data_IF_827441416987
#
_entry.id   IF_827441416987
#
_cell.length_a   1.000
_cell.length_b   1.000
_cell.length_c   1.000
_cell.angle_alpha   90.00
_cell.angle_beta   90.00
_cell.angle_gamma   90.00
#
_symmetry.space_group_name_H-M   'P 1'
#
loop_
_entity.id
_entity.type
_entity.pdbx_description
1 polymer ?
#
# COMPACT_ATOMS: atom_id res chain seq x y z
N UNK A 1 2.13 20.60 -10.22
CA UNK A 1 3.12 19.24 -10.06
C UNK A 1 3.08 18.86 -8.36
N UNK A 2 3.30 19.46 -7.56
CA UNK A 2 2.82 19.56 -5.90
C UNK A 2 1.33 19.04 -5.88
N UNK A 3 0.78 19.48 -5.95
CA UNK A 3 -0.92 18.89 -6.25
C UNK A 3 -1.02 17.64 -6.79
N UNK A 4 -0.13 17.21 -7.63
CA UNK A 4 -0.12 16.15 -8.20
C UNK A 4 0.36 15.08 -7.51
N UNK A 5 1.59 14.91 -6.75
CA UNK A 5 2.12 14.31 -5.84
C UNK A 5 1.63 14.13 -4.59
N UNK A 6 0.59 14.85 -4.32
CA UNK A 6 -0.22 14.64 -3.16
C UNK A 6 -1.06 13.94 -3.39
N UNK A 7 -1.46 13.52 -4.71
CA UNK A 7 -3.07 12.25 -5.00
C UNK A 7 -1.97 11.29 -5.44
N UNK A 8 -1.09 10.93 -4.94
CA UNK A 8 -0.20 9.66 -5.42
C UNK A 8 -0.37 8.73 -4.32
N UNK A 9 -0.11 7.53 -4.26
CA UNK A 9 -0.37 7.03 -2.95
C UNK A 9 0.33 6.79 -2.05
N UNK A 10 1.89 6.23 -2.41
CA UNK A 10 2.88 5.87 -1.51
C UNK A 10 4.41 7.40 -1.84
N UNK A 11 5.17 7.93 -0.78
CA UNK A 11 5.92 8.85 -1.04
C UNK A 11 7.12 8.37 -1.65
N UNK A 12 7.36 7.22 -1.73
CA UNK A 12 8.19 6.71 -2.91
C UNK A 12 7.74 6.38 -4.07
N UNK A 13 6.50 7.04 -4.37
CA UNK A 13 5.95 7.00 -5.90
C UNK A 13 5.52 8.76 -6.14
N UNK A 14 5.74 9.63 -5.29
CA UNK A 14 5.42 11.19 -5.01
C UNK A 14 6.59 11.83 -5.27
N UNK A 15 7.99 11.41 -5.97
CA UNK A 15 8.95 11.97 -6.12
C UNK A 15 9.11 12.52 -7.32
N UNK A 16 9.26 13.26 -7.69
CA UNK A 16 9.47 14.16 -9.47
C UNK A 16 10.98 14.34 -9.58
N UNK A 17 10.74 14.71 -11.26
CA UNK A 17 12.15 15.60 -11.64
C UNK A 17 11.50 16.50 -12.15
N UNK A 18 11.76 17.92 -12.04
CA UNK A 18 11.40 19.38 -12.78
C UNK A 18 12.44 20.07 -13.65
N UNK A 19 12.32 19.79 -14.87
CA UNK A 19 13.52 20.78 -16.03
C UNK A 19 14.00 21.73 -15.14
N UNK A 20 13.75 22.56 -14.69
CA UNK A 20 13.86 23.49 -14.02
C UNK A 20 13.99 23.77 -12.43
N UNK A 21 13.50 23.11 -11.63
CA UNK A 21 12.95 22.98 -10.16
C UNK A 21 13.86 21.66 -9.99
N UNK A 22 14.87 21.40 -10.71
CA UNK A 22 15.53 20.00 -10.19
C UNK A 22 14.55 18.82 -9.45
N UNK A 23 15.27 18.06 -8.92
CA UNK A 23 14.63 16.79 -8.13
C UNK A 23 13.44 17.07 -7.20
N UNK A 24 12.13 16.60 -7.10
CA UNK A 24 11.29 17.06 -6.39
C UNK A 24 11.24 16.04 -5.39
N UNK A 25 10.87 16.40 -3.69
CA UNK A 25 10.88 14.92 -3.19
C UNK A 25 9.64 15.97 -1.67
N UNK A 26 8.65 16.21 -1.86
CA UNK A 26 7.79 16.90 -0.65
C UNK A 26 7.52 16.43 0.51
N UNK A 27 7.25 14.48 -0.03
CA UNK A 27 6.79 13.80 1.28
C UNK A 27 8.35 12.94 1.87
N UNK A 28 9.19 12.94 1.66
CA UNK A 28 10.46 12.13 2.07
C UNK A 28 10.32 10.92 1.37
N UNK A 29 9.67 10.63 0.40
CA UNK A 29 10.06 9.52 -0.66
C UNK A 29 11.32 9.09 -0.74
N UNK A 30 12.62 9.92 -0.75
CA UNK A 30 13.65 9.69 -1.04
C UNK A 30 14.71 8.36 0.63
N UNK A 31 13.97 9.39 1.37
CA UNK A 31 14.34 9.01 2.68
C UNK A 31 13.68 7.40 3.10
N UNK A 32 12.14 7.21 2.83
CA UNK A 32 11.45 6.18 2.19
C UNK A 32 11.95 4.80 1.55
N UNK A 33 12.53 5.41 0.82
CA UNK A 33 13.31 4.25 -0.38
C UNK A 33 14.49 4.37 0.20
N UNK A 34 15.33 4.91 0.78
CA UNK A 34 16.32 4.74 1.67
C UNK A 34 16.36 3.48 2.77
N UNK A 35 14.94 3.49 3.36
CA UNK A 35 14.64 2.56 4.49
C UNK A 35 14.01 1.51 4.27
N UNK A 36 13.68 1.63 2.72
CA UNK A 36 12.97 0.44 2.02
C UNK A 36 11.30 0.10 3.22
N UNK A 37 10.66 1.34 3.06
CA UNK A 37 9.76 1.83 3.73
C UNK A 37 8.55 1.99 2.65
N UNK A 38 7.41 1.36 2.71
CA UNK A 38 6.19 1.69 2.05
C UNK A 38 5.43 2.47 3.06
N UNK A 39 5.11 3.89 2.68
CA UNK A 39 4.34 4.45 3.44
C UNK A 39 3.31 5.52 2.46
N UNK A 40 1.83 5.62 3.28
CA UNK A 40 1.08 6.82 2.60
C UNK A 40 1.29 8.08 2.13
N UNK A 41 1.09 8.96 1.16
CA UNK A 41 1.26 10.22 1.39
C UNK A 41 0.11 11.05 2.17
N UNK A 42 -0.07 12.02 3.08
CA UNK A 42 -0.42 12.43 4.18
C UNK A 42 -1.32 11.77 4.83
N UNK A 43 -2.47 11.48 5.55
CA UNK A 43 -3.08 11.07 6.47
C UNK A 43 -3.77 9.59 6.08
N UNK A 44 -2.80 8.59 6.46
CA UNK A 44 -3.23 6.97 6.17
C UNK A 44 -4.66 6.56 6.38
N UNK A 45 -5.32 7.27 7.16
CA UNK A 45 -6.95 6.83 7.07
C UNK A 45 -7.61 7.57 6.31
N UNK A 46 -7.48 8.78 6.06
CA UNK A 46 -8.08 9.94 4.83
C UNK A 46 -7.72 8.97 3.91
N UNK A 47 -7.02 8.76 3.30
CA UNK A 47 -6.04 8.07 2.23
C UNK A 47 -6.82 6.69 1.68
N UNK A 48 -6.89 5.77 2.72
CA UNK A 48 -7.87 4.70 2.60
C UNK A 48 -9.30 4.60 2.34
N UNK A 49 -9.78 5.72 3.37
CA UNK A 49 -11.04 5.75 2.93
C UNK A 49 -11.53 6.54 1.16
N UNK A 50 -11.00 7.42 1.32
CA UNK A 50 -10.62 7.86 -0.30
C UNK A 50 -10.91 6.86 -1.54
N UNK A 51 -9.65 5.60 -1.68
CA UNK A 51 -10.04 4.74 -2.28
C UNK A 51 -9.23 3.46 -1.44
N UNK A 52 -10.00 2.43 -1.34
CA UNK A 52 -9.69 1.21 -0.30
C UNK A 52 -8.38 0.46 -1.34
N UNK A 53 -8.16 0.36 -2.58
CA UNK A 53 -7.70 -0.35 -3.14
C UNK A 53 -6.37 0.05 -2.62
N UNK A 54 -5.73 1.44 -2.07
CA UNK A 54 -4.54 1.26 -1.42
C UNK A 54 -3.83 0.47 -0.26
N UNK A 55 -4.97 0.03 -0.10
CA UNK A 55 -4.55 -1.45 1.18
C UNK A 55 -3.81 -2.49 0.19
N UNK A 56 -4.28 -2.85 -1.40
CA UNK A 56 -4.37 -3.99 -1.58
C UNK A 56 -2.91 -3.42 -2.33
N UNK A 57 -2.61 -2.25 -2.74
CA UNK A 57 -1.38 -1.69 -3.57
C UNK A 57 -0.71 -1.59 -2.59
N UNK A 58 -0.44 -1.46 -1.21
CA UNK A 58 0.60 -1.64 -0.40
C UNK A 58 0.95 -3.08 -0.03
N UNK A 59 0.25 -4.02 0.38
CA UNK A 59 0.82 -5.35 -0.08
C UNK A 59 1.55 -5.59 -0.99
N UNK A 60 1.03 -4.96 -2.21
CA UNK A 60 1.47 -5.47 -3.54
C UNK A 60 3.45 -4.97 -3.34
N UNK A 61 3.13 -3.91 -3.16
CA UNK A 61 4.47 -3.22 -3.17
C UNK A 61 5.72 -3.95 -1.66
N UNK A 62 4.92 -4.15 -0.78
CA UNK A 62 5.37 -4.89 -0.10
C UNK A 62 5.68 -6.47 -0.65
N UNK A 63 5.08 -6.84 -1.47
CA UNK A 63 5.42 -8.48 -2.11
C UNK A 63 6.10 -8.60 -3.15
N UNK A 64 6.40 -7.39 -3.95
CA UNK A 64 7.24 -7.84 -4.92
C UNK A 64 8.65 -6.79 -4.49
N UNK A 65 8.77 -6.08 -3.37
CA UNK A 65 9.74 -5.00 -3.02
C UNK A 65 10.65 -5.32 -2.20
N UNK A 66 10.25 -6.43 -1.00
CA UNK A 66 10.71 -6.69 0.17
C UNK A 66 10.56 -5.62 1.48
N UNK A 67 10.21 -4.54 1.01
CA UNK A 67 9.69 -3.58 1.92
C UNK A 67 8.66 -3.76 3.13
N UNK A 68 8.80 -3.02 3.98
CA UNK A 68 8.08 -2.97 5.18
C UNK A 68 7.00 -1.92 5.37
N UNK A 69 5.75 -2.38 6.03
CA UNK A 69 4.96 -1.25 5.52
C UNK A 69 5.39 -0.09 6.98
N UNK A 70 5.59 1.44 6.82
CA UNK A 70 5.64 2.05 8.46
C UNK A 70 4.23 2.34 9.07
N UNK A 71 4.61 2.32 10.56
CA UNK A 71 3.61 1.91 11.21
C UNK A 71 2.22 2.43 11.66
N UNK A 72 1.92 3.91 11.10
CA UNK A 72 0.48 4.16 11.03
C UNK A 72 0.35 4.19 10.03
N UNK A 73 1.01 3.64 8.85
CA UNK A 73 -0.09 2.99 7.23
C UNK A 73 -0.15 1.44 8.02
N UNK A 74 0.37 0.49 8.92
CA UNK A 74 -0.10 -0.80 8.94
C UNK A 74 -1.44 -0.22 9.96
N UNK A 75 -1.26 0.51 11.20
CA UNK A 75 -2.38 0.65 11.96
C UNK A 75 -3.24 1.23 11.06
N UNK A 76 -3.41 2.09 10.29
CA UNK A 76 -4.30 2.25 9.64
C UNK A 76 -5.33 1.64 8.20
N UNK A 77 -4.26 0.74 8.05
CA UNK A 77 -4.77 -0.63 7.40
C UNK A 77 -5.55 -1.52 7.94
N UNK A 78 -5.13 -1.52 9.19
CA UNK A 78 -5.85 -2.71 9.90
C UNK A 78 -7.39 -1.87 10.54
N UNK A 79 -7.60 -0.90 10.86
CA UNK A 79 -8.13 -0.01 11.11
C UNK A 79 -9.41 -0.13 9.62
N UNK A 80 -8.85 0.50 8.94
CA UNK A 80 -10.03 0.22 7.56
C UNK A 80 -10.25 -0.74 6.62
N UNK A 81 -9.39 -1.77 7.25
CA UNK A 81 -9.78 -3.38 6.48
C UNK A 81 -11.17 -3.67 5.81
N UNK A 82 -12.06 -2.93 5.78
CA UNK A 82 -13.50 -2.94 5.39
C UNK A 82 -13.59 -1.86 4.37
N UNK A 83 -12.75 -1.07 4.12
CA UNK A 83 -12.99 -0.31 3.03
C UNK A 83 -12.67 -0.85 1.42
N UNK A 84 -11.89 -2.57 1.62
CA UNK A 84 -12.04 -3.39 0.76
C UNK A 84 -13.04 -3.97 0.35
N UNK A 85 -14.19 -3.91 1.04
CA UNK A 85 -15.74 -4.33 0.54
C UNK A 85 -15.75 -3.42 -0.49
N UNK A 86 -15.77 -2.63 -0.42
CA UNK A 86 -16.48 -1.63 -0.99
C UNK A 86 -15.73 -1.22 -2.52
N UNK A 87 -14.81 -2.04 -3.03
CA UNK A 87 -14.27 -1.99 -3.93
C UNK A 87 -14.07 -2.83 -5.00
N UNK A 88 -14.60 -2.99 -6.34
CA UNK A 88 -15.05 -3.34 -7.24
C UNK A 88 -13.40 -4.74 -7.10
N UNK A 89 -14.71 -6.07 -7.27
CA UNK A 89 -13.69 -7.57 -7.13
C UNK A 89 -13.00 -7.14 -8.46
N UNK A 90 -13.03 -6.89 -9.35
CA UNK A 90 -11.84 -6.73 -10.51
C UNK A 90 -10.92 -5.90 -10.01
N UNK A 91 -10.92 -4.66 -9.97
CA UNK A 91 -9.76 -3.92 -9.15
C UNK A 91 -9.19 -4.88 -8.40
N UNK A 92 -9.25 -5.59 -7.19
CA UNK A 92 -9.39 -6.24 -6.29
C UNK A 92 -8.10 -7.24 -6.98
N UNK A 93 -8.60 -8.36 -7.88
CA UNK A 93 -8.20 -9.19 -8.32
C UNK A 93 -6.93 -8.96 -9.78
N UNK A 94 -6.70 -7.77 -10.07
CA UNK A 94 -5.78 -7.54 -10.50
C UNK A 94 -4.73 -7.13 -9.61
N UNK A 95 -4.68 -6.21 -8.64
CA UNK A 95 -3.83 -6.07 -7.59
C UNK A 95 -3.44 -7.36 -6.61
N UNK A 96 -4.15 -8.63 -6.42
CA UNK A 96 -4.12 -9.81 -6.02
C UNK A 96 -3.16 -10.70 -7.08
N UNK A 97 -3.53 -10.45 -8.18
CA UNK A 97 -2.33 -11.32 -9.45
C UNK A 97 -1.05 -10.93 -9.24
N UNK A 98 -0.51 -9.30 -9.01
CA UNK A 98 0.43 -8.73 -8.72
C UNK A 98 1.37 -9.16 -7.88
N UNK A 99 0.66 -9.37 -6.75
CA UNK A 99 0.98 -9.45 -5.50
C UNK A 99 1.36 -11.37 -4.97
N UNK A 100 0.70 -12.01 -5.76
CA UNK A 100 1.06 -12.63 -5.14
C UNK A 100 2.41 -13.80 -5.87
N UNK A 101 2.64 -13.25 -7.28
CA UNK A 101 3.82 -13.44 -7.91
C UNK A 101 5.19 -12.90 -7.36
N UNK A 102 4.84 -11.66 -6.70
CA UNK A 102 6.36 -11.26 -5.46
C UNK A 102 6.88 -11.92 -4.90
N UNK A 103 7.89 -12.21 -4.83
CA UNK A 103 9.37 -12.77 -4.86
C UNK A 103 8.78 -12.73 -2.97
N UNK A 104 9.04 -11.83 -2.19
CA UNK A 104 7.92 -11.97 -0.82
C UNK A 104 6.71 -12.28 -0.93
N UNK A 105 5.94 -12.74 -1.39
CA UNK A 105 5.14 -13.22 -0.94
C UNK A 105 4.53 -13.88 0.26
N UNK A 106 5.03 -14.74 0.39
CA UNK A 106 4.54 -15.57 1.76
C UNK A 106 4.66 -14.15 3.04
N UNK A 107 5.59 -13.66 3.46
CA UNK A 107 6.05 -12.72 4.41
C UNK A 107 4.81 -11.97 3.86
N UNK A 108 4.44 -10.71 3.20
CA UNK A 108 2.95 -10.31 2.85
C UNK A 108 1.68 -11.35 3.12
N UNK A 109 1.65 -12.49 2.77
CA UNK A 109 0.71 -12.55 3.60
C UNK A 109 0.44 -12.90 4.58
N UNK A 110 1.46 -13.43 5.51
CA UNK A 110 1.45 -13.53 7.06
C UNK A 110 0.90 -11.92 7.43
N UNK A 111 1.44 -10.85 6.87
CA UNK A 111 0.85 -9.60 7.15
C UNK A 111 0.19 -9.10 7.04
N UNK A 112 -0.83 -9.50 5.90
CA UNK A 112 -2.05 -9.44 5.61
C UNK A 112 -3.48 -10.24 6.36
N UNK A 113 -2.63 -11.17 7.52
CA UNK A 113 -2.91 -12.11 8.29
C UNK A 113 -3.03 -11.11 9.23
N UNK A 114 -1.92 -10.65 9.80
CA UNK A 114 -1.40 -9.84 10.95
C UNK A 114 -2.51 -8.63 11.15
N UNK A 115 -2.79 -7.98 9.87
CA UNK A 115 -3.70 -6.53 9.85
C UNK A 115 -4.99 -6.92 9.21
N UNK A 116 -5.73 -8.28 9.17
CA UNK A 116 -7.00 -8.89 9.15
C UNK A 116 -7.26 -8.86 7.53
N UNK A 117 -6.50 -8.09 6.66
CA UNK A 117 -6.86 -7.71 5.66
C UNK A 117 -6.70 -8.77 4.73
N UNK A 118 -6.12 -9.86 4.75
CA UNK A 118 -6.35 -11.01 4.29
C UNK A 118 -7.71 -11.60 4.38
N UNK A 119 -8.54 -12.09 5.19
CA UNK A 119 -9.43 -12.30 5.76
C UNK A 119 -11.13 -11.92 5.23
N UNK A 120 -10.93 -10.42 4.32
CA UNK A 120 -11.85 -9.73 4.00
C UNK A 120 -11.29 -10.18 2.19
N UNK A 121 -10.49 -10.77 1.54
CA UNK A 121 -10.29 -10.81 0.65
C UNK A 121 -10.50 -12.13 0.10
N UNK A 122 -10.17 -13.22 1.13
CA UNK A 122 -10.05 -15.09 1.04
C UNK A 122 -10.52 -14.96 2.65
N UNK A 123 -12.37 -15.30 2.34
CA UNK A 123 -12.50 -16.07 3.80
C UNK A 123 -12.35 -17.00 3.94
N UNK A 124 -12.23 -18.00 3.03
CA UNK A 124 -12.16 -19.24 3.09
C UNK A 124 -10.68 -19.65 3.70
N UNK A 125 -9.56 -18.95 2.89
CA UNK A 125 -8.44 -19.08 4.14
C UNK A 125 -8.15 -19.05 5.27
N UNK A 126 -9.03 -18.57 6.50
CA UNK A 126 -9.21 -18.93 7.64
C UNK A 126 -9.91 -20.16 8.11
N UNK A 127 -9.66 -21.08 7.43
CA UNK A 127 -10.08 -22.44 8.00
C UNK A 127 -8.45 -23.15 7.76
N UNK A 128 -7.88 -22.46 7.07
CA UNK A 128 -6.45 -23.27 6.90
C UNK A 128 -5.38 -23.01 8.08
N UNK A 129 -5.95 -22.22 9.11
CA UNK A 129 -4.95 -22.00 10.01
C UNK A 129 -5.90 -21.74 11.47
#
# INVERSE_FOLDING_TARGET
IEEDLARRDFTINAMAYHRSKGFLDLYGGEEDLKKKRIRLVGNPIERIREDGLRIMRAFRFVSQLGFHLEENTKRAIAQEKQMLKKIAKSRITEEWNKLVVGDFVAKTLEMMKETGALEIILPSLKLCY
#
